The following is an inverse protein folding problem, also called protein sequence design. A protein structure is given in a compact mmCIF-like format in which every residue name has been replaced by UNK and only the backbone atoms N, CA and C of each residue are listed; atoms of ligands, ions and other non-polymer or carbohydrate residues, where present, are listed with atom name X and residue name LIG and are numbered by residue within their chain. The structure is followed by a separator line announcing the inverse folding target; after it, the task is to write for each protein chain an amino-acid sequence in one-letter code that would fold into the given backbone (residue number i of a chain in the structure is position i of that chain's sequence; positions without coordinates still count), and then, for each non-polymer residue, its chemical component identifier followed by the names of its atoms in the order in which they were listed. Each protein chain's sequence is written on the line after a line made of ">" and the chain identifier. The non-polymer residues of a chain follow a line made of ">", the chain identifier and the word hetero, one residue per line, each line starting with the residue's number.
data_IF_489484620421
#
_entry.id   IF_489484620421
#
_cell.length_a   1.000
_cell.length_b   1.000
_cell.length_c   1.000
_cell.angle_alpha   90.00
_cell.angle_beta   90.00
_cell.angle_gamma   90.00
#
_symmetry.space_group_name_H-M   'P 1'
#
loop_
_entity.id
_entity.type
_entity.pdbx_description
1 polymer ?
#
# COMPACT_ATOMS: atom_id res chain seq x y z
N UNK A 1 -12.50 -17.80 3.93
CA UNK A 1 -11.36 -17.66 3.63
C UNK A 1 -10.15 -17.05 4.19
N UNK A 2 -9.45 -18.20 4.39
CA UNK A 2 -8.11 -17.29 5.22
C UNK A 2 -6.95 -16.07 4.57
N UNK A 3 -7.15 -15.14 5.12
CA UNK A 3 -6.31 -14.02 4.27
C UNK A 3 -4.85 -14.44 4.52
N UNK A 4 -3.61 -14.18 3.49
CA UNK A 4 -2.69 -14.42 3.03
C UNK A 4 -1.50 -13.94 4.13
N UNK A 5 -2.12 -12.69 4.27
CA UNK A 5 -1.35 -12.01 5.33
C UNK A 5 -1.72 -11.34 6.83
N UNK A 6 -0.81 -12.08 7.66
CA UNK A 6 -1.71 -11.34 9.13
C UNK A 6 -0.90 -9.76 9.86
N UNK A 7 -1.47 -9.14 9.78
CA UNK A 7 -1.19 -7.59 10.29
C UNK A 7 0.17 -7.82 11.13
N UNK A 8 -0.04 -8.47 12.23
CA UNK A 8 0.87 -8.79 13.53
C UNK A 8 2.48 -9.48 12.98
N UNK A 9 2.12 -10.03 11.99
CA UNK A 9 3.59 -10.38 11.51
C UNK A 9 4.09 -9.40 10.60
N UNK A 10 3.01 -8.95 9.41
CA UNK A 10 3.37 -7.81 9.23
C UNK A 10 4.18 -6.05 9.88
N UNK A 11 3.63 -6.29 11.61
CA UNK A 11 3.86 -5.59 12.13
C UNK A 11 5.56 -5.75 12.90
N UNK A 12 5.50 -6.53 12.73
CA UNK A 12 6.64 -7.33 13.44
C UNK A 12 8.41 -7.39 12.16
N UNK A 13 7.53 -8.01 11.06
CA UNK A 13 8.74 -7.64 9.82
C UNK A 13 9.29 -5.59 9.72
N UNK A 14 8.23 -5.03 10.05
CA UNK A 14 8.28 -3.37 9.76
C UNK A 14 9.20 -2.96 11.39
N UNK A 15 8.99 -3.34 12.15
CA UNK A 15 10.19 -3.30 13.25
C UNK A 15 11.26 -3.71 13.11
N UNK A 16 11.41 -5.02 12.79
CA UNK A 16 13.12 -5.52 12.38
C UNK A 16 13.52 -4.51 11.51
N UNK A 17 13.42 -3.64 10.53
CA UNK A 17 14.19 -2.60 9.43
C UNK A 17 14.10 -1.34 10.16
N UNK A 18 13.41 -0.82 11.30
CA UNK A 18 13.21 0.45 11.67
C UNK A 18 14.90 1.15 11.95
N UNK A 19 15.97 0.58 12.39
CA UNK A 19 16.95 0.86 12.42
C UNK A 19 18.03 1.08 10.83
N UNK A 20 17.26 0.35 9.82
CA UNK A 20 17.95 0.72 8.71
C UNK A 20 17.90 2.11 7.95
N UNK A 21 18.80 2.90 7.65
CA UNK A 21 18.92 4.11 6.78
C UNK A 21 17.67 4.32 5.64
N UNK A 22 16.70 5.18 5.65
CA UNK A 22 16.00 5.52 5.04
C UNK A 22 16.30 6.28 3.44
N UNK A 23 16.91 7.15 3.75
CA UNK A 23 17.86 8.21 2.80
C UNK A 23 18.34 7.13 1.87
N UNK A 24 18.90 6.49 1.75
CA UNK A 24 19.73 5.35 1.11
C UNK A 24 19.15 4.45 0.41
N UNK A 25 17.68 4.00 1.03
CA UNK A 25 16.88 3.70 0.72
C UNK A 25 16.86 2.04 1.38
N UNK A 26 17.77 1.69 2.03
CA UNK A 26 18.68 0.57 2.60
C UNK A 26 17.12 -0.19 3.55
N UNK A 27 16.01 0.65 4.31
CA UNK A 27 15.15 0.31 5.32
C UNK A 27 13.55 -0.56 3.94
N UNK A 28 13.80 0.27 2.69
CA UNK A 28 13.01 -0.55 1.85
C UNK A 28 13.24 -2.20 1.20
N UNK A 29 14.75 -1.79 0.95
CA UNK A 29 15.15 -3.12 0.28
C UNK A 29 15.05 -4.20 1.52
N UNK A 30 15.65 -4.15 2.82
CA UNK A 30 15.41 -4.86 4.04
C UNK A 30 13.88 -5.62 4.44
N UNK A 31 13.05 -4.25 3.80
CA UNK A 31 11.88 -4.56 4.24
C UNK A 31 10.65 -5.75 3.37
N UNK A 32 11.86 -5.66 1.91
CA UNK A 32 11.19 -6.14 0.73
C UNK A 32 12.23 -7.82 0.89
N UNK A 33 13.12 -7.92 1.33
CA UNK A 33 13.81 -9.22 1.82
C UNK A 33 13.35 -9.73 2.35
N UNK A 34 12.65 -9.06 3.72
CA UNK A 34 11.80 -10.01 5.19
C UNK A 34 10.50 -10.96 4.49
N UNK A 35 9.80 -9.40 4.05
CA UNK A 35 8.85 -10.13 3.65
C UNK A 35 8.63 -11.36 2.04
N UNK A 36 10.14 -11.00 1.05
CA UNK A 36 10.23 -12.38 0.05
C UNK A 36 10.25 -13.31 1.11
N UNK A 37 11.11 -13.27 2.07
CA UNK A 37 11.35 -14.69 2.93
C UNK A 37 10.57 -14.77 3.57
N UNK A 38 9.47 -14.28 4.59
CA UNK A 38 8.22 -14.79 4.91
C UNK A 38 7.33 -15.27 4.01
N UNK A 39 7.10 -14.82 3.07
CA UNK A 39 5.47 -14.71 1.88
C UNK A 39 6.39 -14.74 0.87
N UNK A 40 7.24 -16.39 0.03
CA UNK A 40 8.13 -16.25 -0.74
C UNK A 40 7.35 -16.46 -1.84
N UNK A 41 6.10 -16.49 -2.38
CA UNK A 41 5.10 -16.76 -3.68
C UNK A 41 4.07 -15.04 -4.00
N UNK A 42 4.30 -14.27 -2.68
CA UNK A 42 3.31 -13.35 -2.60
C UNK A 42 4.17 -12.04 -2.86
N UNK A 43 5.31 -11.71 -3.29
CA UNK A 43 5.84 -10.78 -3.36
C UNK A 43 6.28 -10.50 -4.73
N UNK A 44 5.69 -9.47 -5.51
CA UNK A 44 5.77 -9.51 -6.85
C UNK A 44 6.76 -8.74 -6.93
N UNK A 45 7.11 -7.54 -6.60
CA UNK A 45 7.68 -6.11 -7.11
C UNK A 45 9.09 -6.01 -6.24
N UNK A 46 9.85 -6.99 -6.35
CA UNK A 46 11.53 -6.71 -5.89
C UNK A 46 12.27 -5.58 -6.55
N UNK A 47 11.55 -5.10 -7.54
CA UNK A 47 12.55 -3.79 -7.71
C UNK A 47 11.98 -1.94 -7.17
N UNK A 48 11.14 -2.49 -6.44
CA UNK A 48 10.69 -1.17 -5.34
C UNK A 48 9.84 0.04 -6.55
N UNK A 49 9.08 -0.16 -7.90
CA UNK A 49 8.56 0.82 -8.63
C UNK A 49 7.34 1.47 -8.06
N UNK A 50 8.06 2.86 -8.07
CA UNK A 50 7.43 3.80 -7.55
C UNK A 50 6.51 4.47 -8.58
N UNK A 51 4.73 4.73 -7.90
CA UNK A 51 4.00 5.19 -8.80
C UNK A 51 3.75 7.05 -7.99
N UNK A 52 3.72 7.75 -8.30
CA UNK A 52 2.80 8.94 -7.95
C UNK A 52 1.20 8.68 -7.99
N UNK A 53 0.91 8.92 -6.87
CA UNK A 53 -0.80 8.79 -6.13
C UNK A 53 -1.00 10.11 -5.78
N UNK A 54 -2.34 10.85 -6.06
CA UNK A 54 -3.29 11.24 -5.37
C UNK A 54 -4.79 10.42 -4.89
N UNK A 55 -4.89 10.54 -3.92
CA UNK A 55 -6.11 10.34 -3.31
C UNK A 55 -6.83 11.27 -2.28
N UNK A 56 -7.75 11.80 -2.57
CA UNK A 56 -8.62 12.16 -1.02
C UNK A 56 -7.87 13.47 -0.55
N UNK A 57 -6.92 13.91 -1.48
CA UNK A 57 -6.33 15.67 -1.40
C UNK A 57 -4.99 14.82 -0.84
N UNK A 58 -4.81 13.48 -0.58
CA UNK A 58 -3.59 12.72 -0.15
C UNK A 58 -2.32 12.66 -1.28
N UNK A 59 -1.27 13.57 -1.39
CA UNK A 59 -0.37 13.48 -2.56
C UNK A 59 1.02 12.69 -2.18
N UNK A 60 1.41 11.27 -2.58
CA UNK A 60 2.29 10.43 -2.22
C UNK A 60 3.18 9.88 -3.24
N UNK A 61 3.68 8.73 -3.08
CA UNK A 61 4.12 7.68 -3.70
C UNK A 61 4.21 6.22 -3.51
N UNK A 62 3.44 5.15 -4.11
CA UNK A 62 3.09 3.99 -3.81
C UNK A 62 3.99 2.72 -4.60
N UNK A 63 4.59 2.02 -3.96
CA UNK A 63 5.14 1.07 -4.14
C UNK A 63 3.96 -0.60 -3.90
N UNK A 64 3.51 -1.00 -4.80
CA UNK A 64 2.69 -2.50 -4.76
C UNK A 64 3.73 -3.31 -4.58
N UNK A 65 3.62 -4.00 -4.04
CA UNK A 65 4.30 -5.71 -3.16
C UNK A 65 3.66 -6.67 -3.49
N UNK A 66 2.50 -6.57 -3.27
CA UNK A 66 1.25 -7.76 -4.07
C UNK A 66 -0.18 -6.67 -4.23
N UNK A 67 -0.71 -7.42 -5.69
CA UNK A 67 -2.24 -7.03 -5.44
C UNK A 67 -3.40 -8.00 -5.74
N UNK A 68 -4.29 -8.81 -5.47
CA UNK A 68 -5.21 -9.87 -5.44
C UNK A 68 -6.62 -9.40 -5.48
N UNK A 69 -7.37 -10.07 -5.61
CA UNK A 69 -9.10 -9.83 -5.43
C UNK A 69 -9.35 -9.23 -3.98
N UNK A 70 -8.53 -10.04 -3.22
CA UNK A 70 -9.34 -10.57 -1.39
C UNK A 70 -8.32 -9.35 -0.43
N UNK A 71 -6.98 -9.17 -1.10
CA UNK A 71 -5.69 -8.16 -0.28
C UNK A 71 -4.80 -7.76 -1.24
N UNK A 72 -4.34 -6.18 -1.18
CA UNK A 72 -3.45 -5.83 -1.47
C UNK A 72 -2.07 -5.45 -0.31
N UNK A 73 -0.99 -5.55 -0.60
CA UNK A 73 0.07 -5.09 0.09
C UNK A 73 0.76 -3.91 -0.44
N UNK A 74 1.49 -2.90 -0.19
CA UNK A 74 1.85 -1.98 -0.66
C UNK A 74 3.20 -1.04 0.37
N UNK A 75 3.71 -0.15 -0.42
CA UNK A 75 4.00 0.80 0.51
C UNK A 75 4.08 2.00 0.06
N UNK A 76 3.49 2.97 1.18
CA UNK A 76 2.84 4.41 0.30
C UNK A 76 3.90 5.17 1.58
N UNK A 77 4.31 6.20 0.99
CA UNK A 77 5.11 7.59 1.62
C UNK A 77 4.80 8.86 0.64
N UNK A 78 5.31 10.01 1.45
CA UNK A 78 5.71 11.43 0.80
C UNK A 78 7.14 12.11 1.59
N UNK A 79 7.60 12.38 0.81
CA UNK A 79 8.70 13.00 1.04
C UNK A 79 8.56 14.24 1.64
N UNK A 80 7.42 15.14 0.83
CA UNK A 80 7.02 16.54 1.37
C UNK A 80 5.22 15.96 2.32
N UNK A 81 4.83 17.01 2.93
CA UNK A 81 3.89 16.99 4.13
C UNK A 81 2.97 17.02 2.88
N UNK A 82 1.64 16.36 3.35
CA UNK A 82 0.74 16.00 3.28
C UNK A 82 -0.78 16.06 4.14
N UNK A 83 -1.89 16.14 4.08
CA UNK A 83 -3.21 15.96 4.28
C UNK A 83 -4.42 15.77 3.47
N UNK A 84 -5.18 14.79 3.88
CA UNK A 84 -6.46 14.74 3.53
C UNK A 84 -7.18 13.91 4.11
N UNK A 85 -7.74 12.47 3.34
CA UNK A 85 -8.88 11.89 3.86
C UNK A 85 -8.69 10.68 3.45
N UNK A 86 -8.84 9.58 4.20
CA UNK A 86 -8.51 7.96 3.73
C UNK A 86 -9.44 7.52 2.92
N UNK A 87 -10.38 8.02 2.49
CA UNK A 87 -11.33 6.86 1.85
C UNK A 87 -12.05 6.49 3.09
N UNK A 88 -13.78 6.26 1.92
CA UNK A 88 -14.55 5.38 3.10
C UNK A 88 -14.92 3.58 2.35
N UNK A 89 -13.61 3.01 3.00
CA UNK A 89 -13.48 1.74 2.25
C UNK A 89 -14.79 0.62 2.85
N UNK A 90 -15.82 1.03 2.03
CA UNK A 90 -17.21 -0.03 3.19
C UNK A 90 -16.57 -1.49 2.74
N UNK A 91 -15.96 -2.48 2.12
CA UNK A 91 -15.39 -3.75 2.28
C UNK A 91 -14.16 -4.03 1.94
N UNK A 92 -12.95 -3.06 2.70
CA UNK A 92 -11.96 -3.28 3.13
C UNK A 92 -11.41 -2.75 4.25
N UNK A 93 -10.99 -3.67 5.08
CA UNK A 93 -9.95 -3.18 6.54
C UNK A 93 -8.55 -2.71 6.05
N UNK A 94 -8.19 -1.81 6.38
CA UNK A 94 -7.03 -0.80 5.82
C UNK A 94 -6.06 -1.31 7.29
N UNK A 95 -4.57 -1.88 7.35
CA UNK A 95 -4.09 -1.53 8.13
C UNK A 95 -2.39 -0.88 7.68
N UNK A 96 -2.15 -0.41 8.62
CA UNK A 96 -0.81 0.91 8.43
C UNK A 96 0.62 0.60 9.40
N UNK A 97 1.29 0.30 9.73
CA UNK A 97 2.55 0.19 9.87
C UNK A 97 3.50 1.56 9.64
N UNK A 98 4.05 2.35 10.15
CA UNK A 98 4.73 3.33 10.24
C UNK A 98 6.22 2.76 10.55
N UNK A 99 6.87 3.36 9.06
CA UNK A 99 8.52 2.74 8.99
C UNK A 99 9.42 3.85 9.33
N UNK A 100 8.71 5.13 8.99
CA UNK A 100 9.68 6.18 8.65
C UNK A 100 8.44 7.67 9.36
N UNK A 101 9.19 8.87 9.60
CA UNK A 101 8.14 9.68 10.25
C UNK A 101 7.69 9.50 11.04
N UNK A 102 5.97 10.00 11.50
CA UNK A 102 4.59 10.05 12.17
C UNK A 102 3.18 10.69 11.07
N UNK A 103 2.22 10.64 11.54
CA UNK A 103 0.94 11.01 11.13
C UNK A 103 -0.02 10.63 12.27
N UNK A 104 -1.10 12.07 12.08
CA UNK A 104 -1.40 12.21 13.05
C UNK A 104 -2.95 11.77 12.03
N UNK A 105 -3.93 10.98 13.08
CA UNK A 105 -5.42 10.72 12.69
C UNK A 105 -6.86 10.84 13.25
N UNK A 106 -7.76 11.32 12.96
CA UNK A 106 -8.68 11.10 13.72
C UNK A 106 -9.97 10.47 13.22
N UNK A 107 -11.22 9.80 13.63
CA UNK A 107 -12.37 9.20 13.12
C UNK A 107 -13.41 10.53 13.26
N UNK A 108 -13.81 11.03 11.95
CA UNK A 108 -14.86 12.13 10.91
C UNK A 108 -16.00 11.19 11.56
N UNK A 109 -16.41 10.19 12.40
CA UNK A 109 -17.70 9.85 12.50
C UNK A 109 -18.13 9.77 14.30
N UNK A 110 -17.14 10.01 14.93
CA UNK A 110 -16.90 10.61 16.49
C UNK A 110 -16.79 11.54 17.01
N UNK A 111 -17.01 11.90 17.99
CA UNK A 111 -17.12 13.37 18.89
C UNK A 111 -15.37 13.11 19.56
N UNK A 112 -14.77 12.73 18.44
CA UNK A 112 -12.96 12.32 19.66
C UNK A 112 -12.55 14.24 19.02
N UNK A 113 -11.74 14.90 20.28
CA UNK A 113 -11.79 15.88 20.31
C UNK A 113 -9.87 16.18 19.86
N UNK A 114 -9.38 15.42 20.54
CA UNK A 114 -7.80 15.13 19.95
C UNK A 114 -7.76 13.92 19.18
N UNK A 115 -6.74 14.03 18.16
CA UNK A 115 -5.88 13.03 17.29
C UNK A 115 -4.80 12.19 17.70
N UNK A 116 -4.93 10.99 16.86
CA UNK A 116 -4.50 9.78 17.20
C UNK A 116 -2.98 10.21 16.37
N UNK A 117 -1.77 9.78 16.92
CA UNK A 117 -0.95 9.71 16.69
C UNK A 117 0.42 8.75 16.27
N UNK A 118 0.56 8.16 15.30
CA UNK A 118 1.26 7.19 14.91
C UNK A 118 2.62 7.13 15.06
N UNK A 119 3.43 6.48 15.27
CA UNK A 119 5.16 6.71 15.03
C UNK A 119 5.86 5.31 14.48
N UNK A 120 7.18 4.92 13.66
CA UNK A 120 7.86 4.16 13.81
C UNK A 120 7.61 2.83 14.51
N UNK A 121 7.18 2.39 14.18
CA UNK A 121 7.04 0.98 14.69
C UNK A 121 5.41 0.62 14.82
N UNK A 122 4.08 1.66 14.99
CA UNK A 122 2.99 1.33 15.24
C UNK A 122 2.28 1.09 13.86
N UNK A 123 1.33 0.08 14.88
CA UNK A 123 0.32 -0.62 13.58
C UNK A 123 -0.87 -0.10 13.81
N UNK A 124 -1.46 0.89 12.93
CA UNK A 124 -3.11 1.36 13.08
C UNK A 124 -4.05 0.57 12.41
N UNK A 125 -5.25 0.51 12.83
CA UNK A 125 -6.18 -0.46 12.00
C UNK A 125 -7.42 0.72 12.10
N UNK A 126 -7.91 0.35 10.14
CA UNK A 126 -9.30 1.60 10.40
C UNK A 126 -9.91 0.54 9.32
N UNK A 127 -10.82 0.12 9.95
CA UNK A 127 -12.00 -0.97 9.76
C UNK A 127 -13.05 -0.55 8.71
N UNK A 128 -13.46 -1.53 7.69
CA UNK A 128 -13.90 -0.99 6.66
C UNK A 128 -15.55 -0.46 6.98
N UNK A 129 -16.02 0.44 6.51
CA UNK A 129 -16.89 1.64 6.04
C UNK A 129 -16.55 2.40 7.04
N UNK A 130 -15.29 2.73 8.26
CA UNK A 130 -14.83 4.05 8.50
C UNK A 130 -14.06 4.94 7.60
N UNK A 131 -14.03 6.40 8.06
CA UNK A 131 -13.20 7.08 7.17
C UNK A 131 -12.72 8.36 8.10
N UNK A 132 -11.17 8.42 7.82
CA UNK A 132 -10.51 9.38 8.92
C UNK A 132 -10.13 10.65 8.32
N UNK A 133 -9.48 11.26 8.68
CA UNK A 133 -9.13 12.95 8.39
C UNK A 133 -7.40 12.37 8.89
N UNK A 134 -6.48 12.65 8.11
CA UNK A 134 -5.01 12.60 8.21
C UNK A 134 -4.19 13.63 7.97
N UNK A 135 -2.79 14.20 8.91
CA UNK A 135 -1.97 14.65 8.15
C UNK A 135 -0.53 13.54 8.12
N UNK A 136 0.04 13.66 7.33
CA UNK A 136 0.81 12.72 6.62
C UNK A 136 2.66 13.93 7.06
N UNK A 137 3.65 13.57 8.03
CA UNK A 137 4.23 14.36 8.24
C UNK A 137 5.51 14.22 6.93
N UNK A 138 5.84 15.39 6.72
CA UNK A 138 7.17 15.20 5.44
C UNK A 138 8.35 14.04 5.95
N UNK A 139 8.50 13.08 4.75
CA UNK A 139 9.49 12.28 5.54
C UNK A 139 8.99 10.99 5.74
N UNK A 140 7.45 10.83 5.64
CA UNK A 140 6.53 9.53 6.44
C UNK A 140 6.44 8.35 5.07
N UNK A 141 6.76 7.28 5.83
CA UNK A 141 6.55 5.84 5.03
C UNK A 141 6.02 5.09 6.11
N UNK A 142 5.14 4.27 5.11
CA UNK A 142 4.31 3.22 5.89
C UNK A 142 4.04 2.07 4.92
N UNK A 143 3.87 1.03 5.61
CA UNK A 143 3.61 -0.46 4.94
C UNK A 143 2.24 -0.56 5.14
N UNK A 144 1.23 -0.12 3.88
CA UNK A 144 -0.37 -0.36 3.90
C UNK A 144 -0.87 -2.25 3.60
N UNK A 145 -1.71 -2.38 4.63
CA UNK A 145 -2.14 -3.55 3.87
C UNK A 145 -3.45 -3.53 4.03
N UNK A 146 -4.23 -3.88 2.87
CA UNK A 146 -5.69 -3.98 2.99
C UNK A 146 -6.30 -5.20 2.43
N UNK A 147 -7.36 -5.67 3.20
CA UNK A 147 -7.76 -7.11 3.37
C UNK A 147 -9.65 -6.93 3.24
N UNK A 148 -10.05 -7.65 2.07
CA UNK A 148 -11.48 -7.36 1.95
C UNK A 148 -11.85 -7.16 0.55
N UNK A 149 -13.11 -7.04 0.08
CA UNK A 149 -13.10 -6.91 -1.86
C UNK A 149 -12.26 -5.66 -2.18
N UNK A 150 -10.57 -5.70 -2.76
CA UNK A 150 -9.97 -4.87 -2.82
C UNK A 150 -9.73 -4.13 -3.91
N UNK A 151 -10.64 -4.51 -5.17
CA UNK A 151 -11.18 -3.87 -6.02
C UNK A 151 -12.63 -3.02 -5.96
N UNK A 152 -13.22 -2.87 -4.97
CA UNK A 152 -13.68 -1.74 -4.51
C UNK A 152 -12.74 -0.27 -4.23
N UNK A 153 -11.58 -0.93 -3.22
CA UNK A 153 -10.32 0.45 -3.44
C UNK A 153 -10.12 1.00 -4.46
N UNK A 154 -9.81 0.32 -5.60
CA UNK A 154 -8.93 0.55 -6.67
C UNK A 154 -10.35 2.53 -7.29
N UNK A 155 -11.24 2.45 -7.08
CA UNK A 155 -11.88 3.71 -7.63
C UNK A 155 -11.45 5.29 -7.08
N UNK A 156 -11.41 4.67 -5.57
CA UNK A 156 -10.77 5.73 -4.59
C UNK A 156 -9.36 5.96 -4.60
N UNK A 157 -8.49 5.21 -4.82
CA UNK A 157 -7.30 4.93 -4.66
C UNK A 157 -7.08 5.37 -6.31
N UNK A 158 -7.52 5.57 -7.23
CA UNK A 158 -7.05 5.76 -8.98
C UNK A 158 -7.75 6.81 -9.11
N UNK A 159 -8.50 8.01 -8.23
CA UNK A 159 -9.67 8.64 -8.81
C UNK A 159 -9.20 9.69 -8.80
N UNK A 160 -8.21 10.06 -8.18
CA UNK A 160 -7.39 11.84 -8.24
C UNK A 160 -6.15 11.43 -8.78
N UNK A 161 -5.70 10.21 -9.05
CA UNK A 161 -4.62 9.48 -9.85
C UNK A 161 -4.47 9.57 -11.65
N UNK A 162 -5.51 9.19 -12.02
CA UNK A 162 -6.40 9.00 -13.56
C UNK A 162 -6.77 11.25 -13.78
N UNK A 163 -7.62 11.60 -12.55
CA UNK A 163 -7.48 13.39 -12.97
C UNK A 163 -6.37 14.15 -12.99
N UNK A 164 -5.60 13.97 -11.80
CA UNK A 164 -4.29 14.70 -11.44
C UNK A 164 -3.27 14.81 -12.72
N UNK A 165 -2.77 13.43 -12.41
CA UNK A 165 -1.36 13.15 -13.44
C UNK A 165 -1.99 12.60 -15.35
N UNK A 166 -1.97 13.72 -15.86
CA UNK A 166 -1.81 13.76 -17.62
C UNK A 166 -2.19 12.42 -17.99
N UNK A 167 -3.00 11.49 -18.37
CA UNK A 167 -2.92 10.55 -19.40
C UNK A 167 -2.10 9.40 -19.57
N UNK A 168 -0.79 9.91 -20.32
CA UNK A 168 0.42 9.34 -19.50
C UNK A 168 0.67 8.32 -18.75
N UNK A 169 1.03 7.92 -17.57
CA UNK A 169 0.84 6.97 -16.65
C UNK A 169 -0.37 5.95 -16.95
N UNK A 170 -1.70 6.41 -17.43
CA UNK A 170 -2.74 5.63 -17.30
C UNK A 170 -1.68 4.46 -18.27
N UNK A 171 -1.78 5.17 -19.46
CA UNK A 171 -1.42 4.11 -21.01
C UNK A 171 -0.27 3.36 -20.46
N UNK A 172 0.66 4.05 -19.77
CA UNK A 172 1.85 2.88 -19.34
C UNK A 172 0.92 1.96 -18.36
N UNK A 173 0.82 2.21 -17.28
CA UNK A 173 0.31 1.12 -16.11
C UNK A 173 -0.44 0.06 -17.04
N UNK A 174 -1.48 0.64 -18.30
CA UNK A 174 -3.00 -0.23 -18.83
C UNK A 174 -1.56 -1.42 -19.84
N UNK A 175 -0.47 -0.69 -20.24
CA UNK A 175 -0.16 -1.44 -21.38
C UNK A 175 1.23 -2.40 -20.75
N UNK A 176 1.54 -2.03 -19.18
CA UNK A 176 2.54 -3.22 -18.45
C UNK A 176 1.19 -4.26 -17.59
N UNK A 177 -0.18 -3.92 -17.30
CA UNK A 177 -0.85 -4.93 -16.97
C UNK A 177 -1.37 -5.53 -17.77
N UNK A 178 -1.65 -5.02 -19.23
CA UNK A 178 -1.26 -6.16 -20.13
C UNK A 178 -0.08 -6.95 -20.75
N UNK A 179 0.85 -6.50 -20.75
CA UNK A 179 1.89 -7.62 -20.95
C UNK A 179 1.94 -8.80 -19.62
N UNK A 180 1.86 -8.40 -18.03
CA UNK A 180 1.85 -9.21 -17.02
C UNK A 180 0.48 -10.48 -17.45
N UNK A 181 -0.69 -9.74 -17.96
CA UNK A 181 -1.44 -10.93 -18.43
C UNK A 181 -1.33 -11.61 -19.56
N UNK A 182 -0.69 -11.21 -20.38
CA UNK A 182 -0.16 -12.14 -21.45
C UNK A 182 1.01 -13.16 -21.98
N UNK A 183 2.14 -12.71 -20.33
CA UNK A 183 3.04 -13.27 -20.12
C UNK A 183 2.65 -14.74 -19.21
N UNK A 184 1.44 -14.43 -18.29
CA UNK A 184 0.79 -15.46 -17.49
C UNK A 184 0.02 -16.43 -18.53
N UNK A 185 -0.76 -15.90 -19.74
CA UNK A 185 -1.58 -16.96 -20.58
C UNK A 185 -0.10 -17.60 -21.51
N UNK A 186 0.64 -16.51 -21.75
CA UNK A 186 1.54 -17.87 -22.70
C UNK A 186 2.27 -18.93 -21.61
N UNK A 187 2.82 -18.92 -20.31
CA UNK A 187 2.86 -19.90 -19.71
C UNK A 187 2.19 -20.92 -19.28
N UNK A 188 0.48 -20.50 -18.99
CA UNK A 188 -0.58 -21.17 -18.75
C UNK A 188 -0.34 -22.37 -20.15
N UNK A 189 -0.24 -21.64 -21.20
CA UNK A 189 -0.41 -22.82 -22.62
C UNK A 189 1.02 -23.53 -22.46
N UNK A 190 1.85 -23.33 -22.45
CA UNK A 190 3.15 -23.98 -22.50
C UNK A 190 2.96 -25.20 -21.72
N UNK A 191 2.33 -24.89 -20.21
CA UNK A 191 2.24 -25.63 -19.21
C UNK A 191 1.28 -27.16 -20.07
N UNK A 192 0.57 -26.69 -21.06
CA UNK A 192 -0.75 -27.53 -21.25
C UNK A 192 -0.29 -28.59 -22.52
N UNK A 193 0.92 -27.81 -23.39
CA UNK A 193 1.56 -28.57 -24.52
C UNK A 193 2.39 -29.82 -23.71
N UNK A 194 2.58 -29.86 -22.53
CA UNK A 194 3.44 -30.85 -21.85
C UNK A 194 3.00 -31.50 -21.04
N UNK A 195 1.73 -31.98 -21.66
CA UNK A 195 0.84 -33.04 -21.46
C UNK A 195 0.43 -33.65 -22.53
#
# INVERSE_FOLDING_TARGET
>A
MAYKFDPETLASICGEVLDAPLETGERFDALIEKLSATYPDLIENRRRRWIATKAGGILGKISFLYMGLSEYLLIFGSPAATDGYTGRYNFVDVYKVVLAGRYLTYDLETDQIAPTIYEPGDLSWMKRGHARGLQIEAGSWHLEYGRGITITAIPFGTLDTIMSLAFRPLLMATGEFAALIRGNLRRRRARRGLR
#
